data_IF_755196929556
#
_entry.id   IF_755196929556
#
_cell.length_a   1.000
_cell.length_b   1.000
_cell.length_c   1.000
_cell.angle_alpha   90.00
_cell.angle_beta   90.00
_cell.angle_gamma   90.00
#
_symmetry.space_group_name_H-M   'P 1'
#
loop_
_entity.id
_entity.type
_entity.pdbx_description
1 polymer ?
#
# COMPACT_ATOMS: atom_id res chain seq x y z
N UNK A 1 -6.67 43.86 30.51
CA UNK A 1 -6.29 43.34 32.21
C UNK A 1 -5.24 42.13 31.99
N UNK A 2 -3.85 43.28 32.68
CA UNK A 2 -2.87 42.25 32.21
C UNK A 2 -2.70 40.91 33.54
N UNK A 3 -2.48 39.65 33.47
CA UNK A 3 -1.55 38.99 34.50
C UNK A 3 -0.64 38.34 33.82
N UNK A 4 0.73 38.84 33.76
CA UNK A 4 2.05 38.18 33.91
C UNK A 4 1.62 36.87 34.61
N UNK A 5 2.45 36.00 34.71
CA UNK A 5 3.00 34.71 35.70
C UNK A 5 4.49 34.45 35.32
N UNK A 6 5.29 34.62 36.24
CA UNK A 6 6.75 34.23 36.11
C UNK A 6 7.11 32.79 37.14
N UNK A 7 8.07 32.43 35.87
CA UNK A 7 9.55 31.82 36.12
C UNK A 7 9.54 30.56 37.40
N UNK A 8 9.81 29.73 37.23
CA UNK A 8 10.04 28.77 38.16
C UNK A 8 11.28 27.69 37.46
N UNK A 9 12.71 28.24 37.17
CA UNK A 9 14.05 26.94 36.97
C UNK A 9 13.84 25.51 38.17
N UNK A 10 13.94 24.78 37.45
CA UNK A 10 14.20 23.80 39.07
C UNK A 10 15.48 22.40 38.70
N UNK A 11 16.53 22.70 38.99
CA UNK A 11 18.22 22.33 38.55
C UNK A 11 18.20 21.32 39.73
N UNK A 12 17.92 20.41 39.41
CA UNK A 12 18.39 19.09 40.56
C UNK A 12 19.71 18.35 39.96
N UNK A 13 20.84 18.70 41.12
CA UNK A 13 22.33 18.48 41.05
C UNK A 13 21.97 17.11 42.32
N UNK A 14 22.18 16.18 41.64
CA UNK A 14 22.78 14.64 42.92
C UNK A 14 23.60 14.26 42.27
N UNK A 15 24.45 14.49 43.01
CA UNK A 15 26.07 14.11 43.62
C UNK A 15 25.65 12.85 44.64
N UNK A 16 26.26 11.73 43.75
CA UNK A 16 26.20 10.17 44.43
C UNK A 16 28.02 10.11 44.40
N UNK A 17 28.55 10.32 45.70
CA UNK A 17 29.60 9.53 45.90
C UNK A 17 29.92 8.14 46.05
N UNK A 18 30.71 7.73 45.71
CA UNK A 18 30.32 5.80 46.01
C UNK A 18 32.17 5.30 45.89
N UNK A 19 32.89 5.87 46.74
CA UNK A 19 34.29 5.17 46.49
C UNK A 19 34.07 3.71 47.24
N UNK A 20 34.12 2.53 46.54
CA UNK A 20 34.34 1.26 47.40
C UNK A 20 35.77 0.11 46.83
N UNK A 21 37.00 0.50 47.29
CA UNK A 21 37.73 -0.56 47.08
C UNK A 21 37.82 -1.19 45.92
N UNK A 22 39.21 -0.96 45.22
CA UNK A 22 39.78 -1.78 44.61
C UNK A 22 40.31 -3.22 45.20
N UNK A 23 40.04 -4.25 45.13
CA UNK A 23 40.40 -5.61 45.45
C UNK A 23 41.11 -6.15 44.13
N UNK A 24 42.50 -6.10 44.77
CA UNK A 24 43.46 -6.82 44.08
C UNK A 24 43.10 -8.44 43.35
N UNK A 25 42.83 -8.80 42.95
CA UNK A 25 42.14 -9.99 42.10
C UNK A 25 43.78 -10.84 41.67
N UNK A 26 43.81 -11.26 42.55
CA UNK A 26 45.58 -11.79 42.15
C UNK A 26 45.53 -12.87 41.09
N UNK A 27 46.46 -12.72 40.17
CA UNK A 27 46.53 -13.54 39.09
C UNK A 27 46.56 -14.89 39.49
N UNK A 28 45.65 -15.74 39.10
CA UNK A 28 45.52 -16.96 38.97
C UNK A 28 45.02 -17.27 37.51
N UNK A 29 45.24 -17.21 36.53
CA UNK A 29 45.39 -17.47 34.95
C UNK A 29 45.30 -19.03 35.25
N UNK A 30 44.27 -19.85 35.28
CA UNK A 30 44.14 -20.94 34.90
C UNK A 30 43.59 -20.99 33.42
N UNK A 31 44.73 -21.31 32.61
CA UNK A 31 44.72 -21.90 31.31
C UNK A 31 43.54 -22.84 31.11
N UNK A 32 42.51 -22.49 30.59
CA UNK A 32 41.21 -23.07 30.53
C UNK A 32 41.07 -22.89 29.17
N UNK A 33 42.04 -24.05 28.25
CA UNK A 33 42.11 -23.95 26.81
C UNK A 33 40.68 -23.82 26.48
N UNK A 34 40.56 -22.82 25.54
CA UNK A 34 39.72 -22.62 24.73
C UNK A 34 39.44 -23.29 23.29
N UNK A 35 38.53 -24.62 23.40
CA UNK A 35 39.10 -25.80 22.56
C UNK A 35 38.09 -25.37 21.31
N UNK A 36 38.36 -25.33 20.27
CA UNK A 36 37.98 -24.90 18.94
C UNK A 36 36.65 -25.48 18.67
N UNK A 37 35.47 -24.55 18.44
CA UNK A 37 34.25 -25.19 18.60
C UNK A 37 34.08 -25.81 17.00
N UNK A 38 34.57 -27.07 17.07
CA UNK A 38 34.73 -27.66 15.99
C UNK A 38 33.13 -28.31 15.41
N UNK A 39 32.62 -27.27 14.36
CA UNK A 39 31.09 -27.47 14.06
C UNK A 39 31.35 -28.66 12.91
N UNK A 40 30.89 -29.66 13.05
CA UNK A 40 31.05 -30.61 12.17
C UNK A 40 30.32 -30.17 10.73
N UNK A 41 30.92 -30.81 10.01
CA UNK A 41 30.80 -30.08 8.37
C UNK A 41 29.71 -30.83 7.84
N UNK A 42 28.99 -31.86 8.46
CA UNK A 42 27.33 -32.35 8.20
C UNK A 42 26.48 -31.69 8.64
N UNK A 43 26.91 -30.95 10.13
CA UNK A 43 25.69 -30.18 10.41
C UNK A 43 25.36 -28.72 10.01
N UNK A 44 26.99 -28.41 8.85
CA UNK A 44 26.48 -27.42 8.29
C UNK A 44 26.11 -27.58 7.03
N UNK A 45 26.34 -28.37 6.48
CA UNK A 45 25.40 -29.43 5.37
C UNK A 45 23.64 -29.50 5.65
N UNK A 46 23.70 -30.12 6.47
CA UNK A 46 22.17 -30.19 7.28
C UNK A 46 21.65 -28.79 7.63
N UNK A 47 22.17 -27.59 7.83
CA UNK A 47 21.59 -26.58 8.13
C UNK A 47 21.42 -25.73 6.96
N UNK A 48 22.24 -25.78 5.74
CA UNK A 48 21.82 -25.55 4.65
C UNK A 48 20.76 -25.66 4.01
N UNK A 49 20.42 -26.99 4.08
CA UNK A 49 19.40 -27.59 3.06
C UNK A 49 17.97 -27.46 3.82
N UNK A 50 18.33 -27.12 5.15
CA UNK A 50 16.71 -26.83 6.00
C UNK A 50 16.77 -25.58 5.37
N UNK A 51 17.41 -24.85 6.02
CA UNK A 51 17.32 -22.93 5.18
C UNK A 51 16.89 -22.91 3.87
N UNK A 52 17.45 -23.94 3.06
CA UNK A 52 16.90 -23.84 1.34
C UNK A 52 15.38 -24.53 1.41
N UNK A 53 15.37 -25.25 1.85
CA UNK A 53 14.10 -26.05 2.09
C UNK A 53 12.72 -24.84 2.88
N UNK A 54 13.10 -24.08 4.22
CA UNK A 54 12.20 -22.99 4.60
C UNK A 54 12.61 -21.85 3.49
N UNK A 55 13.21 -21.59 2.58
CA UNK A 55 13.46 -20.59 1.74
C UNK A 55 12.45 -20.82 0.68
N UNK A 56 12.15 -22.47 0.25
CA UNK A 56 11.16 -22.34 -0.93
C UNK A 56 10.09 -22.85 -0.32
N UNK A 57 9.66 -23.07 0.78
CA UNK A 57 8.32 -23.04 1.70
C UNK A 57 8.16 -21.58 1.79
N UNK A 58 8.62 -20.99 1.90
CA UNK A 58 8.57 -19.23 1.78
C UNK A 58 8.10 -18.54 0.17
N UNK A 59 8.87 -18.92 -0.62
CA UNK A 59 8.41 -18.46 -2.21
C UNK A 59 7.33 -19.24 -2.05
N UNK A 60 6.56 -20.24 -1.88
CA UNK A 60 5.82 -21.22 -2.03
C UNK A 60 4.59 -20.29 -1.77
N UNK A 61 4.52 -19.99 -0.47
CA UNK A 61 3.63 -19.42 0.65
C UNK A 61 3.05 -17.73 -0.16
N UNK A 62 4.22 -17.30 -0.73
CA UNK A 62 4.24 -15.73 -1.26
C UNK A 62 3.61 -15.91 -2.53
N UNK A 63 3.78 -16.81 -2.87
CA UNK A 63 2.92 -17.17 -4.57
C UNK A 63 2.08 -17.48 -4.90
N UNK A 64 1.02 -18.41 -3.86
CA UNK A 64 -0.01 -18.57 -3.47
C UNK A 64 -0.79 -17.23 -3.39
N UNK A 65 0.04 -16.50 -1.53
CA UNK A 65 -0.72 -15.13 -1.37
C UNK A 65 -0.83 -14.34 -2.89
N UNK A 66 -0.12 -14.37 -3.33
CA UNK A 66 -0.05 -13.36 -4.73
C UNK A 66 -1.24 -13.78 -5.72
N UNK A 67 -1.91 -15.13 -5.97
CA UNK A 67 -2.92 -15.56 -6.84
C UNK A 67 -4.23 -15.24 -6.07
N UNK A 68 -4.37 -15.05 -5.00
CA UNK A 68 -5.72 -14.54 -4.14
C UNK A 68 -5.69 -13.02 -4.22
N UNK A 69 -4.74 -12.08 -4.28
CA UNK A 69 -4.13 -10.82 -5.02
C UNK A 69 -4.61 -10.41 -6.19
N UNK A 70 -5.22 -8.94 -5.91
CA UNK A 70 -5.34 -8.26 -7.40
C UNK A 70 -4.53 -6.96 -6.82
N UNK A 71 -3.73 -6.67 -8.00
CA UNK A 71 -3.20 -5.00 -7.85
C UNK A 71 -4.10 -4.05 -8.50
N UNK A 72 -4.69 -3.14 -7.76
CA UNK A 72 -5.59 -1.81 -7.81
C UNK A 72 -4.86 -0.82 -8.17
N UNK A 73 -5.22 0.29 -8.53
CA UNK A 73 -4.71 1.63 -8.27
C UNK A 73 -5.57 2.86 -7.00
N UNK A 74 -4.94 2.97 -6.44
CA UNK A 74 -5.05 4.21 -5.38
C UNK A 74 -4.66 5.61 -5.67
N UNK A 75 -4.53 6.94 -4.66
CA UNK A 75 -4.16 7.72 -4.67
C UNK A 75 -2.98 8.05 -3.11
N UNK A 76 -1.80 8.27 -3.20
CA UNK A 76 -0.88 8.96 -2.87
C UNK A 76 -1.05 10.73 -3.01
N UNK A 77 -1.57 10.85 -1.85
CA UNK A 77 -1.87 12.77 -2.07
C UNK A 77 -0.99 14.14 -1.81
N UNK A 78 -0.57 14.72 -2.73
CA UNK A 78 0.62 15.27 -2.36
C UNK A 78 0.85 15.17 -1.15
N UNK A 79 2.44 15.80 -1.02
CA UNK A 79 3.48 15.35 0.35
C UNK A 79 3.25 14.47 0.87
N UNK A 80 2.25 13.29 0.61
CA UNK A 80 2.32 11.65 1.44
C UNK A 80 3.70 11.31 0.97
N UNK A 81 4.18 10.64 1.93
CA UNK A 81 4.90 9.38 2.20
C UNK A 81 4.36 8.12 1.52
N UNK A 82 5.32 7.23 1.02
CA UNK A 82 4.64 6.04 0.23
C UNK A 82 4.75 4.91 1.66
N UNK A 83 3.62 4.80 1.63
CA UNK A 83 3.69 3.46 2.52
C UNK A 83 4.08 2.13 2.89
N UNK A 84 4.69 1.46 2.88
CA UNK A 84 5.48 0.12 3.23
C UNK A 84 4.10 -0.77 1.78
N UNK A 85 5.14 -1.46 1.17
CA UNK A 85 3.74 -2.36 0.15
C UNK A 85 2.91 -2.00 -0.77
N UNK A 86 3.10 -0.08 -1.07
CA UNK A 86 3.04 0.55 -2.18
C UNK A 86 4.10 0.62 -2.77
N UNK A 87 3.39 0.59 -4.00
CA UNK A 87 4.36 1.25 -5.42
C UNK A 87 3.65 2.15 -5.75
N UNK A 88 4.33 3.42 -5.92
CA UNK A 88 4.20 4.97 -6.19
C UNK A 88 4.35 4.65 -7.71
N UNK A 89 3.74 5.46 -8.26
CA UNK A 89 3.53 5.62 -10.06
C UNK A 89 3.73 7.63 -10.50
N UNK A 90 3.49 7.51 -11.37
CA UNK A 90 3.09 9.17 -11.87
C UNK A 90 2.66 9.95 -11.37
N UNK A 91 2.66 11.22 -11.29
CA UNK A 91 2.08 12.35 -10.69
C UNK A 91 1.14 12.57 -11.67
N UNK A 92 -0.26 13.61 -11.34
CA UNK A 92 -2.14 13.29 -11.43
C UNK A 92 -2.44 14.13 -10.76
N UNK A 93 -2.72 15.32 -11.92
CA UNK A 93 -4.54 15.86 -10.91
C UNK A 93 -3.16 17.03 -9.50
N UNK A 94 -3.81 17.35 -8.92
CA UNK A 94 -3.44 18.18 -7.49
C UNK A 94 -2.48 17.70 -6.95
N UNK A 95 -0.98 17.40 -7.97
CA UNK A 95 -0.16 16.87 -7.88
C UNK A 95 0.31 15.38 -7.15
N UNK A 96 -1.12 15.05 -7.08
CA UNK A 96 -1.23 13.77 -6.50
C UNK A 96 -0.03 12.31 -7.19
N UNK A 97 0.05 11.25 -6.43
CA UNK A 97 1.30 9.96 -7.21
C UNK A 97 -0.31 8.87 -7.36
N UNK A 98 0.10 8.06 -8.23
CA UNK A 98 -0.76 6.94 -8.14
C UNK A 98 0.10 5.82 -7.10
N UNK A 99 -0.94 5.35 -6.68
CA UNK A 99 -0.42 4.15 -5.70
C UNK A 99 -0.94 2.91 -6.06
N UNK A 100 0.19 2.22 -6.86
CA UNK A 100 -0.36 0.55 -6.88
C UNK A 100 -0.53 -0.15 -5.78
N UNK A 101 -1.38 -1.04 -5.02
CA UNK A 101 -1.84 -1.31 -4.30
C UNK A 101 -2.37 -2.93 -4.46
N UNK A 102 -1.48 -4.37 -3.89
CA UNK A 102 -2.24 -5.64 -3.73
C UNK A 102 -3.64 -5.50 -2.55
N UNK A 103 -4.67 -6.05 -3.11
CA UNK A 103 -5.72 -6.46 -1.95
C UNK A 103 -6.32 -7.45 -2.88
N UNK A 104 -7.06 -7.99 -1.59
CA UNK A 104 -7.43 -9.50 -1.41
C UNK A 104 -8.41 -9.26 -2.74
N UNK A 105 -8.10 -10.21 -3.90
CA UNK A 105 -9.54 -10.55 -4.79
C UNK A 105 -10.61 -11.16 -4.31
N UNK A 106 -11.73 -10.14 -5.08
CA UNK A 106 -13.47 -10.57 -3.94
C UNK A 106 -14.36 -11.14 -5.07
N UNK A 107 -13.66 -11.24 -6.54
CA UNK A 107 -14.61 -12.24 -7.22
C UNK A 107 -13.32 -12.89 -7.92
N UNK A 108 -13.61 -14.13 -8.63
CA UNK A 108 -12.78 -14.87 -9.80
C UNK A 108 -13.96 -15.37 -10.59
N UNK A 109 -13.53 -14.19 -11.74
CA UNK A 109 -14.55 -14.05 -12.90
C UNK A 109 -14.22 -14.52 -14.21
N UNK A 110 -12.86 -15.14 -13.87
CA UNK A 110 -11.94 -15.37 -15.26
C UNK A 110 -11.19 -13.92 -16.01
N UNK A 111 -12.02 -12.85 -15.48
CA UNK A 111 -11.56 -11.78 -16.06
C UNK A 111 -10.73 -11.04 -15.45
N UNK A 112 -9.67 -10.66 -15.61
CA UNK A 112 -8.67 -9.59 -14.92
C UNK A 112 -9.11 -8.06 -14.39
N UNK A 113 -10.15 -7.61 -15.67
CA UNK A 113 -10.38 -6.34 -15.47
C UNK A 113 -11.33 -6.34 -14.39
N UNK A 114 -12.07 -7.53 -14.86
CA UNK A 114 -13.15 -7.49 -13.73
C UNK A 114 -12.96 -8.07 -12.18
N UNK A 115 -12.13 -8.35 -11.97
CA UNK A 115 -11.61 -8.90 -10.69
C UNK A 115 -11.21 -7.87 -10.05
N UNK A 116 -10.18 -7.10 -11.05
CA UNK A 116 -9.54 -5.91 -10.17
C UNK A 116 -10.51 -4.77 -9.87
N UNK A 117 -11.15 -4.19 -11.23
CA UNK A 117 -12.67 -3.55 -10.44
C UNK A 117 -13.35 -3.92 -9.44
N UNK A 118 -13.58 -4.71 -9.53
CA UNK A 118 -14.88 -5.46 -8.56
C UNK A 118 -13.99 -5.66 -7.01
N UNK A 119 -12.93 -5.85 -7.05
CA UNK A 119 -12.25 -5.39 -5.64
C UNK A 119 -11.82 -4.10 -5.65
N UNK A 120 -11.37 -3.57 -6.14
CA UNK A 120 -11.37 -1.86 -6.28
C UNK A 120 -12.46 -1.27 -5.56
N UNK A 121 -13.40 -1.45 -6.05
CA UNK A 121 -15.12 -1.06 -5.95
C UNK A 121 -15.52 -1.54 -4.68
N UNK A 122 -15.23 -2.15 -4.41
CA UNK A 122 -15.66 -3.33 -2.68
C UNK A 122 -14.87 -2.47 -1.58
N UNK A 123 -13.72 -1.83 -1.75
CA UNK A 123 -13.01 -1.41 -0.61
C UNK A 123 -13.68 0.22 -0.11
N UNK A 124 -14.31 0.39 0.78
CA UNK A 124 -15.15 1.15 1.72
C UNK A 124 -14.28 2.20 2.61
N UNK A 125 -12.93 1.83 2.82
CA UNK A 125 -12.34 2.25 3.98
C UNK A 125 -11.91 3.74 2.74
N UNK A 126 -11.28 4.18 3.29
CA UNK A 126 -11.07 6.40 2.70
C UNK A 126 -9.33 6.24 2.82
N UNK A 127 -8.73 5.13 3.61
CA UNK A 127 -7.11 4.67 3.61
C UNK A 127 -6.73 3.54 3.88
N UNK A 128 -7.03 2.56 3.08
CA UNK A 128 -6.20 1.28 3.15
C UNK A 128 -5.01 1.13 2.54
N UNK A 129 -4.38 0.71 3.55
CA UNK A 129 -2.78 0.99 3.97
C UNK A 129 -1.74 1.50 3.59
N UNK A 130 -2.75 2.72 3.77
CA UNK A 130 -1.97 4.64 3.78
C UNK A 130 -2.27 4.83 2.57
N UNK A 131 -2.99 4.47 1.70
CA UNK A 131 -3.10 5.20 0.29
C UNK A 131 -5.07 5.37 0.35
N UNK A 132 -4.70 6.45 -0.45
CA UNK A 132 -6.09 7.43 -0.47
C UNK A 132 -6.73 7.04 -1.28
N UNK A 133 -7.91 6.51 -0.94
CA UNK A 133 -9.69 6.05 -1.95
C UNK A 133 -10.42 7.01 -1.98
N UNK A 134 -10.27 7.49 -3.39
CA UNK A 134 -11.33 8.30 -3.09
C UNK A 134 -12.49 7.76 -4.03
N UNK A 135 -13.06 6.52 -4.00
CA UNK A 135 -13.63 5.62 -4.23
C UNK A 135 -14.79 5.26 -3.50
N UNK A 136 -14.18 5.27 -1.90
CA UNK A 136 -14.56 5.09 -0.54
C UNK A 136 -16.20 5.58 -0.28
N UNK A 137 -16.50 6.69 -0.91
CA UNK A 137 -17.74 7.52 -0.98
C UNK A 137 -18.84 7.18 -2.39
N UNK A 138 -18.44 6.24 -3.03
CA UNK A 138 -19.03 6.36 -3.89
C UNK A 138 -19.88 5.63 -4.53
N UNK A 139 -20.87 5.26 -5.05
CA UNK A 139 -22.08 4.24 -5.34
C UNK A 139 -21.76 3.14 -6.70
N UNK A 140 -20.42 3.30 -7.30
CA UNK A 140 -20.19 3.02 -8.21
C UNK A 140 -19.99 1.37 -8.38
N UNK A 141 -20.32 0.48 -9.19
CA UNK A 141 -20.70 -0.47 -9.27
C UNK A 141 -20.33 -1.52 -10.85
N UNK A 142 -19.25 -2.22 -11.18
CA UNK A 142 -19.17 -2.92 -11.97
C UNK A 142 -20.11 -3.46 -12.49
N UNK A 143 -21.13 -3.49 -14.13
CA UNK A 143 -22.07 -4.22 -14.56
C UNK A 143 -21.61 -5.16 -15.72
N UNK A 144 -20.75 -4.95 -16.20
CA UNK A 144 -19.82 -5.87 -17.77
C UNK A 144 -18.68 -5.24 -17.81
N UNK A 145 -17.67 -6.28 -18.04
CA UNK A 145 -16.78 -6.12 -19.35
C UNK A 145 -16.58 -6.82 -20.02
N UNK A 146 -16.61 -6.18 -21.43
CA UNK A 146 -16.66 -6.77 -22.78
C UNK A 146 -15.67 -6.35 -23.30
N UNK A 147 -15.08 -7.13 -24.44
CA UNK A 147 -14.12 -6.71 -25.70
C UNK A 147 -14.86 -6.56 -27.12
N UNK A 148 -15.19 -5.19 -27.44
CA UNK A 148 -15.72 -4.64 -28.53
C UNK A 148 -14.95 -4.44 -29.47
N UNK A 149 -14.81 -5.00 -31.00
CA UNK A 149 -13.83 -4.33 -31.78
C UNK A 149 -12.32 -4.25 -31.10
N UNK A 150 -11.50 -4.64 -30.08
CA UNK A 150 -10.20 -5.14 -29.64
C UNK A 150 -10.39 -3.83 -28.85
N UNK A 151 -11.57 -3.02 -27.93
CA UNK A 151 -11.41 -2.18 -27.47
C UNK A 151 -12.16 -2.82 -26.02
N UNK A 152 -11.39 -3.09 -24.99
CA UNK A 152 -12.07 -3.74 -23.68
C UNK A 152 -13.36 -2.27 -22.89
N UNK A 153 -14.36 -2.72 -23.30
CA UNK A 153 -15.46 -2.22 -22.60
C UNK A 153 -16.00 -2.21 -21.63
N UNK A 154 -16.28 -1.08 -20.55
CA UNK A 154 -16.40 -1.60 -19.16
C UNK A 154 -17.56 -0.18 -18.48
N UNK A 155 -18.27 -1.10 -18.32
CA UNK A 155 -19.50 -0.65 -17.97
C UNK A 155 -19.97 -0.64 -16.31
N UNK A 156 -20.14 0.23 -16.04
CA UNK A 156 -20.21 1.05 -14.69
C UNK A 156 -21.90 1.64 -14.04
N UNK A 157 -21.95 1.28 -13.18
CA UNK A 157 -23.57 2.19 -12.36
C UNK A 157 -22.90 2.91 -11.49
N UNK A 158 -24.26 4.04 -10.78
CA UNK A 158 -23.76 4.62 -9.48
C UNK A 158 -23.64 6.00 -9.66
N UNK A 159 -22.80 6.72 -8.58
CA UNK A 159 -23.08 8.27 -8.55
C UNK A 159 -21.48 8.27 -8.03
N UNK A 160 -20.75 9.04 -8.57
CA UNK A 160 -19.39 9.61 -7.99
C UNK A 160 -19.86 10.55 -6.63
N UNK A 161 -19.25 10.62 -5.51
CA UNK A 161 -19.33 11.38 -4.74
C UNK A 161 -17.50 12.40 -4.75
N UNK A 162 -18.03 13.15 -5.42
CA UNK A 162 -16.51 14.12 -5.24
C UNK A 162 -16.97 15.42 -4.63
N UNK A 163 -15.81 15.60 -3.62
CA UNK A 163 -15.61 16.64 -2.82
C UNK A 163 -15.13 18.18 -3.25
N UNK A 164 -15.24 17.86 -5.36
CA UNK A 164 -14.52 18.87 -6.24
C UNK A 164 -13.51 18.59 -6.82
N UNK A 165 -12.67 19.36 -7.22
CA UNK A 165 -11.72 19.62 -8.37
C UNK A 165 -10.35 18.84 -8.12
N UNK A 166 -10.04 18.41 -6.76
CA UNK A 166 -8.87 17.26 -6.79
C UNK A 166 -9.58 15.63 -6.61
N UNK A 167 -10.90 15.57 -6.09
CA UNK A 167 -11.79 14.32 -6.18
C UNK A 167 -11.63 14.02 -7.13
N UNK A 168 -12.63 14.81 -8.24
CA UNK A 168 -12.90 14.47 -10.03
C UNK A 168 -11.59 13.81 -10.52
N UNK A 169 -10.34 13.81 -10.72
CA UNK A 169 -8.88 13.47 -11.51
C UNK A 169 -8.89 12.43 -10.35
N UNK A 170 -8.79 11.82 -9.30
CA UNK A 170 -9.05 11.23 -8.52
C UNK A 170 -9.32 9.61 -8.61
N UNK A 171 -10.60 10.10 -8.76
CA UNK A 171 -11.72 9.30 -8.83
C UNK A 171 -11.87 8.56 -9.92
N UNK A 172 -11.85 9.29 -11.43
CA UNK A 172 -11.35 8.77 -12.63
C UNK A 172 -10.14 8.03 -12.91
N UNK A 173 -8.91 8.76 -12.12
CA UNK A 173 -7.39 8.12 -12.64
C UNK A 173 -7.53 6.93 -11.75
N UNK A 174 -8.26 6.50 -10.48
CA UNK A 174 -8.36 5.26 -9.96
C UNK A 174 -8.95 4.38 -10.67
N UNK A 175 -10.01 3.99 -11.57
CA UNK A 175 -10.57 3.79 -12.14
C UNK A 175 -9.81 3.27 -13.62
N UNK A 176 -9.66 4.21 -14.53
CA UNK A 176 -8.92 4.30 -15.37
C UNK A 176 -7.58 3.49 -15.34
N UNK A 177 -6.91 4.24 -14.53
CA UNK A 177 -5.58 3.31 -14.37
C UNK A 177 -5.48 1.92 -13.67
N UNK A 178 -6.40 1.72 -13.08
CA UNK A 178 -6.71 0.23 -12.76
C UNK A 178 -7.01 -0.79 -13.92
N UNK A 179 -7.89 -0.34 -14.92
CA UNK A 179 -8.29 -0.51 -16.52
C UNK A 179 -6.97 -0.84 -17.11
N UNK A 180 -6.24 0.52 -17.51
CA UNK A 180 -5.03 0.53 -18.12
C UNK A 180 -3.92 -0.64 -17.83
N UNK A 181 -3.41 -0.97 -16.60
CA UNK A 181 -2.68 -1.99 -16.18
C UNK A 181 -3.19 -3.51 -17.03
N UNK A 182 -3.87 -3.42 -17.22
CA UNK A 182 -4.74 -4.86 -17.96
C UNK A 182 -5.46 -4.64 -19.27
N UNK A 183 -5.53 -3.76 -19.80
CA UNK A 183 -5.83 -3.41 -21.30
C UNK A 183 -5.39 -1.86 -22.06
N UNK A 184 -4.74 -2.32 -23.06
CA UNK A 184 -4.15 -1.09 -23.39
C UNK A 184 -5.34 -0.03 -24.08
N UNK A 185 -6.47 -0.76 -25.06
CA UNK A 185 -7.33 0.14 -25.27
C UNK A 185 -8.94 0.03 -24.53
N UNK A 186 -9.33 0.77 -23.69
CA UNK A 186 -10.50 0.69 -23.10
C UNK A 186 -11.49 1.97 -23.38
N UNK A 187 -12.59 1.58 -23.21
CA UNK A 187 -13.73 2.36 -22.79
C UNK A 187 -14.41 2.18 -21.76
N UNK A 188 -14.64 3.68 -20.72
CA UNK A 188 -15.67 3.47 -19.81
C UNK A 188 -17.13 4.20 -19.91
N UNK A 189 -18.37 3.26 -19.70
CA UNK A 189 -19.72 3.54 -19.93
C UNK A 189 -19.55 3.48 -18.35
N UNK A 190 -20.53 4.77 -18.42
CA UNK A 190 -20.99 5.06 -16.43
C UNK A 190 -22.85 5.71 -16.89
N UNK A 191 -23.33 4.78 -16.05
CA UNK A 191 -25.11 4.30 -16.86
C UNK A 191 -25.43 4.63 -18.23
N UNK A 192 -24.72 3.61 -18.71
CA UNK A 192 -24.78 3.39 -19.73
C UNK A 192 -24.63 4.61 -21.31
N UNK A 193 -23.29 5.63 -20.79
CA UNK A 193 -23.01 6.31 -21.43
C UNK A 193 -21.52 6.89 -21.40
N UNK A 194 -20.76 6.54 -22.39
CA UNK A 194 -19.43 7.26 -22.25
C UNK A 194 -19.42 9.10 -22.15
N UNK A 195 -20.42 9.75 -22.74
CA UNK A 195 -20.65 10.85 -22.10
C UNK A 195 -20.83 11.15 -20.80
N UNK A 196 -21.39 10.16 -19.92
CA UNK A 196 -21.54 10.65 -18.16
C UNK A 196 -20.37 9.89 -17.79
N UNK A 197 -19.37 9.25 -18.35
CA UNK A 197 -17.94 9.27 -17.79
C UNK A 197 -16.89 10.30 -18.06
N UNK A 198 -16.84 10.89 -19.11
CA UNK A 198 -16.21 11.75 -20.10
C UNK A 198 -15.93 12.83 -19.29
N UNK A 199 -17.47 13.05 -18.86
CA UNK A 199 -17.69 14.59 -18.18
C UNK A 199 -17.85 14.57 -16.83
N UNK A 200 -17.43 13.45 -16.34
CA UNK A 200 -17.51 13.22 -14.95
C UNK A 200 -16.54 14.24 -14.49
N UNK A 201 -17.19 15.32 -13.07
CA UNK A 201 -16.38 16.58 -12.81
C UNK A 201 -16.29 17.46 -13.63
N UNK A 202 -16.71 17.76 -15.07
CA UNK A 202 -16.68 18.37 -15.66
C UNK A 202 -17.53 19.72 -15.47
N UNK A 203 -17.14 20.97 -15.03
CA UNK A 203 -17.67 22.25 -14.24
C UNK A 203 -17.87 23.48 -15.48
N UNK A 204 -16.81 23.37 -16.57
CA UNK A 204 -16.99 24.22 -17.67
C UNK A 204 -18.40 24.10 -18.29
N UNK A 205 -19.08 23.34 -18.10
CA UNK A 205 -20.46 23.21 -19.06
C UNK A 205 -20.44 23.01 -20.61
N UNK A 206 -18.89 22.33 -20.72
CA UNK A 206 -18.93 21.80 -21.97
C UNK A 206 -19.67 20.52 -22.26
N UNK A 207 -19.77 19.99 -21.21
CA UNK A 207 -20.52 18.92 -20.90
C UNK A 207 -21.93 18.82 -21.14
N UNK A 208 -22.62 19.65 -21.68
CA UNK A 208 -24.49 19.14 -21.57
C UNK A 208 -25.08 18.82 -22.30
#
# INVERSE_FOLDING_TARGET
MKKTFLISVFSIILAGAGCASVTKVADQAAEEAVKPITVPIEALGQAKTKLADVQAGLNRQGEAADADNVTVVMVLTEGSLTPAGVTPGKVFGCNDRLAYVKVPRQTDSGDAVADSLTSLLAIKDTNPNGAYNALANSTFLLEKVAVVGGVTEVRLKGEARSGGVCDDPRIKTQIEETVRRLAAKFAIILNGSEANWRCLGDLSGECK
#
